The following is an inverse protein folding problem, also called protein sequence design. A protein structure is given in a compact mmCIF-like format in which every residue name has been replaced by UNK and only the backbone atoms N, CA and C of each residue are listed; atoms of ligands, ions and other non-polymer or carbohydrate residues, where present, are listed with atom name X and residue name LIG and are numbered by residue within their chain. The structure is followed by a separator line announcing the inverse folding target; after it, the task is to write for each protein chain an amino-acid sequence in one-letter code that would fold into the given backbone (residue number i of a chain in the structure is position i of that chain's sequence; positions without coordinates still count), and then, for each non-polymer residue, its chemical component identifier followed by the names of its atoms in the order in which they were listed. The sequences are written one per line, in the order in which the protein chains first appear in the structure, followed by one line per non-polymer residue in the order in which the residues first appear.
data_IF_880384097776
#
_entry.id   IF_880384097776
#
_cell.length_a   1.000
_cell.length_b   1.000
_cell.length_c   1.000
_cell.angle_alpha   90.00
_cell.angle_beta   90.00
_cell.angle_gamma   90.00
#
_symmetry.space_group_name_H-M   'P 1'
#
loop_
_entity.id
_entity.type
_entity.pdbx_description
1 polymer ?
#
# COMPACT_ATOMS: atom_id res chain seq x y z
N UNK A 1 -14.68 -31.05 -17.19
CA UNK A 1 -14.62 -29.87 -17.10
C UNK A 1 -13.69 -28.87 -16.27
N UNK A 2 -13.06 -28.77 -17.82
CA UNK A 2 -11.78 -27.48 -17.71
C UNK A 2 -11.67 -26.31 -16.75
N UNK A 3 -11.13 -25.41 -15.80
CA UNK A 3 -11.66 -24.13 -15.58
C UNK A 3 -11.29 -22.91 -16.82
N UNK A 4 -12.49 -22.41 -17.20
CA UNK A 4 -12.51 -21.17 -17.76
C UNK A 4 -11.56 -20.02 -17.91
N UNK A 5 -10.48 -20.32 -18.20
CA UNK A 5 -9.53 -19.04 -18.02
C UNK A 5 -10.31 -17.38 -18.11
N UNK A 6 -10.18 -17.67 -16.98
CA UNK A 6 -10.95 -15.52 -16.51
C UNK A 6 -10.05 -14.75 -17.57
N UNK A 7 -10.50 -14.46 -18.48
CA UNK A 7 -10.28 -13.35 -19.53
C UNK A 7 -10.10 -11.85 -18.79
N UNK A 8 -9.25 -11.24 -18.65
CA UNK A 8 -8.47 -10.63 -18.16
C UNK A 8 -8.94 -9.17 -18.67
N UNK A 9 -9.60 -8.21 -17.74
CA UNK A 9 -10.20 -6.81 -18.72
C UNK A 9 -8.70 -6.43 -19.30
N UNK A 10 -8.58 -6.51 -20.52
CA UNK A 10 -7.81 -5.83 -21.30
C UNK A 10 -8.61 -5.13 -22.04
N UNK A 11 -8.77 -3.54 -22.05
CA UNK A 11 -9.31 -2.53 -22.47
C UNK A 11 -8.18 -1.86 -23.50
N UNK A 12 -9.31 -2.31 -24.87
CA UNK A 12 -8.45 -2.02 -26.18
C UNK A 12 -8.81 -0.70 -26.01
N UNK A 13 -7.93 0.36 -27.03
CA UNK A 13 -8.39 1.92 -27.79
C UNK A 13 -7.54 2.01 -29.04
N UNK A 14 -8.56 2.20 -29.91
CA UNK A 14 -7.85 2.33 -30.99
C UNK A 14 -8.54 3.74 -31.38
N UNK A 15 -7.98 4.24 -32.41
CA UNK A 15 -8.14 5.22 -33.71
C UNK A 15 -8.28 4.94 -34.99
N UNK A 16 -9.54 5.98 -35.64
CA UNK A 16 -10.11 6.00 -36.45
C UNK A 16 -11.17 4.97 -37.20
N UNK A 17 -12.68 5.34 -37.42
CA UNK A 17 -13.55 4.51 -37.17
C UNK A 17 -13.77 3.59 -38.22
N UNK A 18 -12.87 3.75 -39.22
CA UNK A 18 -13.15 2.58 -40.40
C UNK A 18 -12.18 1.20 -39.70
N UNK A 19 -11.30 1.85 -39.58
CA UNK A 19 -9.52 0.48 -38.73
C UNK A 19 -10.53 0.21 -37.43
N UNK A 20 -10.93 0.98 -36.78
CA UNK A 20 -11.65 0.32 -35.80
C UNK A 20 -13.31 -0.60 -35.59
N UNK A 21 -13.90 -0.48 -36.77
CA UNK A 21 -14.69 -1.31 -37.27
C UNK A 21 -14.50 -2.66 -38.09
N UNK A 22 -13.19 -2.40 -38.50
CA UNK A 22 -12.74 -3.69 -39.21
C UNK A 22 -12.12 -4.53 -37.96
N UNK A 23 -10.67 -4.33 -37.07
CA UNK A 23 -10.79 -4.37 -35.91
C UNK A 23 -11.74 -5.01 -35.09
N UNK A 24 -12.85 -4.71 -35.19
CA UNK A 24 -13.47 -4.74 -34.28
C UNK A 24 -13.77 -6.50 -33.20
N UNK A 25 -13.75 -7.48 -34.53
CA UNK A 25 -14.04 -9.03 -34.18
C UNK A 25 -13.42 -9.42 -33.09
N UNK A 26 -11.85 -8.97 -33.94
CA UNK A 26 -10.90 -9.60 -32.78
C UNK A 26 -11.15 -8.69 -32.14
N UNK A 27 -10.49 -7.80 -31.72
CA UNK A 27 -10.80 -6.84 -30.15
C UNK A 27 -11.96 -7.29 -29.11
N UNK A 28 -12.88 -7.52 -29.75
CA UNK A 28 -14.18 -8.12 -28.95
C UNK A 28 -13.62 -9.34 -28.19
N UNK A 29 -12.88 -10.40 -29.09
CA UNK A 29 -12.11 -11.65 -28.54
C UNK A 29 -11.63 -11.69 -27.47
N UNK A 30 -10.88 -10.36 -27.47
CA UNK A 30 -9.65 -10.38 -26.12
C UNK A 30 -9.57 -9.13 -25.65
N UNK A 31 -10.72 -8.48 -25.61
CA UNK A 31 -11.48 -7.23 -24.55
C UNK A 31 -12.96 -7.08 -23.59
N UNK A 32 -12.83 -7.11 -22.90
CA UNK A 32 -14.07 -7.01 -21.98
C UNK A 32 -14.75 -5.83 -22.56
N UNK A 33 -13.78 -4.63 -22.85
CA UNK A 33 -14.65 -3.53 -23.28
C UNK A 33 -14.30 -2.76 -24.16
N UNK A 34 -14.19 -1.77 -24.88
CA UNK A 34 -13.54 -1.08 -26.22
C UNK A 34 -13.90 0.60 -26.15
N UNK A 35 -12.84 1.36 -25.93
CA UNK A 35 -13.40 2.35 -25.59
C UNK A 35 -12.93 3.12 -26.83
N UNK A 36 -13.47 3.94 -27.75
CA UNK A 36 -13.38 4.61 -29.37
C UNK A 36 -12.21 5.66 -28.65
N UNK A 37 -11.28 6.09 -29.01
CA UNK A 37 -10.33 7.39 -28.56
C UNK A 37 -9.52 8.09 -29.62
N UNK A 38 -10.16 9.45 -29.82
CA UNK A 38 -10.16 9.93 -30.92
C UNK A 38 -8.94 9.74 -31.85
N UNK A 39 -8.22 10.81 -31.83
CA UNK A 39 -6.69 10.68 -32.85
C UNK A 39 -5.95 9.44 -32.32
N UNK A 40 -4.96 8.59 -33.56
CA UNK A 40 -4.01 7.61 -33.23
C UNK A 40 -2.49 8.61 -32.03
N UNK A 41 -2.88 7.82 -31.61
CA UNK A 41 -1.46 7.91 -29.97
C UNK A 41 -2.05 8.39 -28.99
N UNK A 42 -3.32 9.39 -29.53
CA UNK A 42 -4.29 9.38 -28.01
C UNK A 42 -4.49 7.90 -27.05
N UNK A 43 -4.81 7.03 -27.24
CA UNK A 43 -4.94 5.46 -27.24
C UNK A 43 -3.79 5.24 -26.31
N UNK A 44 -2.44 5.23 -26.82
CA UNK A 44 -1.54 5.31 -26.06
C UNK A 44 -1.14 5.75 -24.73
N UNK A 45 -1.55 7.27 -24.73
CA UNK A 45 -1.08 8.42 -23.92
C UNK A 45 -2.29 7.98 -22.42
N UNK A 46 -3.64 7.58 -23.00
CA UNK A 46 -4.39 7.05 -21.67
C UNK A 46 -3.21 6.15 -20.91
N UNK A 47 -3.26 5.00 -22.12
CA UNK A 47 -2.79 3.59 -21.57
C UNK A 47 -1.43 3.95 -20.61
N UNK A 48 -0.69 4.84 -20.78
CA UNK A 48 0.61 5.43 -20.00
C UNK A 48 0.32 6.12 -18.71
N UNK A 49 -1.08 7.18 -19.07
CA UNK A 49 -1.54 7.66 -18.13
C UNK A 49 -1.94 6.66 -16.45
N UNK A 50 -2.88 5.45 -17.22
CA UNK A 50 -3.40 4.71 -16.20
C UNK A 50 -2.25 4.10 -15.67
N UNK A 51 -1.12 3.55 -16.43
CA UNK A 51 -0.14 2.71 -15.23
C UNK A 51 0.78 3.55 -14.44
N UNK A 52 1.11 5.08 -14.69
CA UNK A 52 1.40 5.92 -14.08
C UNK A 52 1.00 5.64 -12.64
N UNK A 53 -0.78 5.79 -12.64
CA UNK A 53 -1.59 5.65 -11.14
C UNK A 53 -1.21 4.33 -10.88
N UNK A 54 -1.22 3.16 -12.17
CA UNK A 54 -0.89 1.95 -11.72
C UNK A 54 0.29 1.69 -10.40
N UNK A 55 1.14 2.03 -11.38
CA UNK A 55 2.72 2.31 -10.70
C UNK A 55 2.70 2.48 -9.57
N UNK A 56 2.07 4.73 -9.57
CA UNK A 56 2.45 5.20 -8.01
C UNK A 56 1.34 4.43 -7.15
N UNK A 57 0.31 3.82 -6.96
CA UNK A 57 -0.38 3.33 -6.48
C UNK A 57 0.50 1.94 -5.09
N UNK A 58 1.01 0.94 -6.58
CA UNK A 58 1.46 -0.45 -6.04
C UNK A 58 2.56 0.32 -5.08
N UNK A 59 3.41 1.00 -5.42
CA UNK A 59 4.67 1.70 -4.47
C UNK A 59 4.35 2.51 -3.31
N UNK A 60 3.07 3.21 -3.51
CA UNK A 60 2.41 3.39 -2.57
C UNK A 60 1.94 2.70 -1.43
N UNK A 61 1.67 1.71 -1.63
CA UNK A 61 0.90 0.40 -1.23
C UNK A 61 1.90 -0.47 -0.02
N UNK A 62 3.25 -0.92 -0.95
CA UNK A 62 4.56 -1.34 -0.42
C UNK A 62 5.26 -0.39 0.63
N UNK A 63 5.08 1.04 0.30
CA UNK A 63 5.99 1.67 1.33
C UNK A 63 4.71 1.27 2.73
N UNK A 64 3.34 1.37 2.69
CA UNK A 64 2.41 1.99 3.58
C UNK A 64 2.61 -0.13 4.35
N UNK A 65 2.84 -0.31 3.62
CA UNK A 65 2.84 -2.32 4.34
C UNK A 65 4.31 -2.03 4.91
N UNK A 66 5.63 -1.14 4.86
CA UNK A 66 6.54 -1.57 5.45
C UNK A 66 6.05 -0.56 6.44
N UNK A 67 5.34 0.49 6.82
CA UNK A 67 5.13 1.07 7.72
C UNK A 67 4.63 0.73 8.74
N UNK A 68 3.13 -0.01 8.43
CA UNK A 68 2.47 -1.08 9.24
C UNK A 68 3.64 -1.85 9.59
N UNK A 69 4.34 -2.79 8.88
CA UNK A 69 5.03 -4.05 9.70
C UNK A 69 6.23 -3.36 10.82
N UNK A 70 6.52 -2.37 10.51
CA UNK A 70 7.52 -1.32 11.20
C UNK A 70 6.66 -1.03 12.46
N UNK A 71 5.38 -0.92 12.54
CA UNK A 71 4.65 -0.46 13.82
C UNK A 71 4.22 -1.83 14.62
N UNK A 72 4.75 -2.82 14.28
CA UNK A 72 4.12 -4.22 14.57
C UNK A 72 2.57 -4.88 14.26
N UNK A 73 1.85 -3.74 13.77
CA UNK A 73 0.51 -3.89 13.19
C UNK A 73 0.54 -5.35 12.52
N UNK A 74 0.12 -6.23 12.26
CA UNK A 74 -0.79 -7.44 11.39
C UNK A 74 -0.87 -6.57 10.39
N UNK A 75 -0.09 -7.10 9.00
CA UNK A 75 -0.76 -6.63 7.74
C UNK A 75 -1.93 -6.73 7.01
N UNK A 76 -2.33 -8.34 7.43
CA UNK A 76 -3.77 -8.32 7.29
C UNK A 76 -4.94 -7.23 7.20
N UNK A 77 -4.67 -6.96 8.55
CA UNK A 77 -5.30 -5.88 9.33
C UNK A 77 -5.24 -4.35 8.23
N UNK A 78 -4.32 -4.11 7.67
CA UNK A 78 -3.79 -2.99 6.90
C UNK A 78 -4.67 -3.00 5.64
N UNK A 79 -4.79 -4.79 4.91
CA UNK A 79 -5.39 -5.25 3.98
C UNK A 79 -6.97 -4.85 3.98
N UNK A 80 -7.43 -5.34 5.40
CA UNK A 80 -8.71 -5.20 5.80
C UNK A 80 -9.33 -3.90 5.20
N UNK A 81 -8.46 -2.84 5.92
CA UNK A 81 -8.93 -2.01 6.34
C UNK A 81 -8.65 -0.97 5.00
N UNK A 82 -7.94 -1.39 4.32
CA UNK A 82 -7.78 -1.02 2.74
C UNK A 82 -8.82 -1.38 1.64
N UNK A 83 -9.75 -2.36 1.82
CA UNK A 83 -10.71 -2.56 1.38
C UNK A 83 -11.75 -2.23 1.21
N UNK A 84 -12.01 -1.37 2.81
CA UNK A 84 -13.32 -0.56 2.79
C UNK A 84 -13.05 0.73 2.59
N UNK A 85 -12.27 1.70 2.41
CA UNK A 85 -11.20 2.56 2.23
C UNK A 85 -11.61 3.44 0.87
N UNK A 86 -11.66 4.44 0.55
CA UNK A 86 -11.83 5.47 -0.69
C UNK A 86 -10.73 4.94 -1.56
N UNK A 87 -9.16 4.86 -1.40
CA UNK A 87 -8.07 4.35 -2.04
C UNK A 87 -8.39 2.77 -2.05
N UNK A 88 -9.53 2.14 -2.28
CA UNK A 88 -9.30 0.60 -2.66
C UNK A 88 -9.39 1.22 -4.12
N UNK A 89 -8.54 0.48 -5.18
CA UNK A 89 -8.89 -0.39 -6.37
C UNK A 89 -8.52 -1.10 -7.12
N UNK A 90 -8.81 -1.67 -7.96
CA UNK A 90 -8.88 -3.13 -8.73
C UNK A 90 -7.23 -3.54 -8.62
N UNK A 91 -6.14 -2.31 -8.71
CA UNK A 91 -5.31 -2.80 -8.14
C UNK A 91 -4.79 -3.51 -7.12
N UNK A 92 -4.99 -2.65 -6.32
CA UNK A 92 -4.17 -2.64 -5.30
C UNK A 92 -5.44 -4.46 -4.40
N UNK A 93 -6.37 -4.35 -4.97
CA UNK A 93 -7.30 -5.78 -4.61
C UNK A 93 -6.65 -6.51 -4.78
N UNK A 94 -5.62 -6.54 -6.06
CA UNK A 94 -4.97 -7.28 -7.01
C UNK A 94 -3.83 -7.85 -5.89
N UNK A 95 -2.78 -6.53 -6.07
CA UNK A 95 -1.44 -6.33 -5.64
C UNK A 95 -1.04 -6.82 -3.96
N UNK A 96 -2.24 -6.69 -3.33
CA UNK A 96 -1.98 -6.41 -1.61
C UNK A 96 -1.68 -8.25 -1.17
N UNK A 97 -2.51 -8.80 -1.85
CA UNK A 97 -2.51 -10.79 -1.26
C UNK A 97 -1.15 -11.11 -1.82
N UNK A 98 -0.89 -10.96 -3.35
CA UNK A 98 0.56 -10.77 -3.72
C UNK A 98 1.28 -10.44 -3.08
N UNK A 99 1.50 -9.31 -2.55
CA UNK A 99 2.57 -8.77 -1.97
C UNK A 99 2.73 -9.54 -0.64
N UNK A 100 1.73 -9.47 0.47
CA UNK A 100 2.23 -10.83 1.46
C UNK A 100 2.79 -11.52 1.36
N UNK A 101 2.24 -12.27 0.30
CA UNK A 101 2.63 -13.67 0.09
C UNK A 101 3.68 -13.94 -0.38
N UNK A 102 4.44 -12.47 -1.50
CA UNK A 102 5.88 -13.02 -1.70
C UNK A 102 5.75 -13.59 -3.20
N UNK A 103 4.17 -13.77 -3.50
CA UNK A 103 3.73 -13.94 -4.98
C UNK A 103 4.23 -13.02 -6.21
N UNK A 104 5.72 -13.15 -6.54
CA UNK A 104 5.69 -11.73 -7.36
C UNK A 104 5.90 -12.87 -9.27
N UNK A 105 5.03 -13.62 -9.35
CA UNK A 105 4.92 -14.25 -10.86
C UNK A 105 4.29 -13.02 -11.65
N UNK A 106 4.73 -12.90 -12.64
CA UNK A 106 4.35 -11.90 -13.59
C UNK A 106 3.10 -11.98 -13.79
N UNK A 107 2.36 -10.72 -13.67
CA UNK A 107 1.19 -10.80 -14.58
C UNK A 107 1.41 -9.18 -15.04
N UNK A 108 2.27 -8.37 -14.87
CA UNK A 108 3.01 -7.26 -15.63
C UNK A 108 4.36 -7.31 -15.02
N UNK A 109 5.15 -7.25 -16.16
CA UNK A 109 6.56 -7.00 -14.97
C UNK A 109 7.33 -6.16 -15.10
N UNK A 110 8.60 -5.90 -13.86
CA UNK A 110 9.04 -4.74 -14.01
C UNK A 110 9.78 -4.14 -15.34
N UNK A 111 10.23 -4.77 -16.50
CA UNK A 111 10.63 -4.20 -17.31
C UNK A 111 9.53 -3.68 -18.25
N UNK A 112 8.33 -3.73 -18.16
CA UNK A 112 7.17 -3.23 -19.06
C UNK A 112 6.86 -2.32 -18.10
N UNK A 113 6.62 -1.87 -16.86
CA UNK A 113 6.17 -0.85 -16.11
C UNK A 113 7.16 -0.17 -15.92
N UNK A 114 8.76 -0.17 -16.13
CA UNK A 114 9.59 0.59 -16.13
C UNK A 114 9.79 1.39 -17.45
N UNK A 115 9.72 0.63 -18.80
CA UNK A 115 9.67 1.42 -20.03
C UNK A 115 8.28 2.24 -19.78
N UNK A 116 6.97 1.80 -19.71
CA UNK A 116 6.12 3.04 -19.69
C UNK A 116 6.31 4.35 -18.73
N UNK A 117 6.90 4.15 -17.60
CA UNK A 117 7.18 5.47 -16.66
C UNK A 117 8.47 5.99 -17.18
N UNK A 118 9.11 5.47 -18.11
CA UNK A 118 10.38 6.42 -19.16
C UNK A 118 9.18 7.02 -20.05
N UNK A 119 8.42 6.22 -20.68
CA UNK A 119 8.15 7.22 -22.17
C UNK A 119 7.20 8.20 -21.08
N UNK A 120 6.39 8.14 -19.94
CA UNK A 120 5.60 9.39 -19.49
C UNK A 120 6.51 10.41 -19.27
N UNK A 121 7.58 9.83 -18.41
CA UNK A 121 8.79 11.03 -18.04
C UNK A 121 9.18 12.03 -19.58
N UNK A 122 9.64 11.28 -20.85
CA UNK A 122 9.80 11.65 -21.61
C UNK A 122 9.06 12.72 -22.76
N UNK A 123 7.64 12.22 -22.40
CA UNK A 123 6.36 12.65 -22.80
C UNK A 123 6.43 14.18 -21.92
N UNK A 124 6.52 14.27 -20.49
CA UNK A 124 6.39 15.27 -19.49
C UNK A 124 7.58 16.30 -19.70
N UNK A 125 8.81 15.83 -20.01
CA UNK A 125 9.81 16.60 -20.78
C UNK A 125 9.30 17.61 -21.86
N UNK A 126 9.27 17.12 -22.80
CA UNK A 126 8.41 17.81 -24.07
C UNK A 126 7.55 18.64 -23.86
N UNK A 127 6.66 18.28 -22.53
CA UNK A 127 5.09 19.07 -22.25
C UNK A 127 5.99 20.22 -20.81
N UNK A 128 7.30 20.21 -20.58
CA UNK A 128 7.22 21.27 -19.49
C UNK A 128 6.37 20.31 -17.90
N UNK A 129 6.74 19.79 -18.08
CA UNK A 129 5.53 18.74 -17.11
C UNK A 129 6.40 18.15 -15.61
N UNK A 130 6.46 18.45 -14.52
CA UNK A 130 7.06 17.89 -13.64
C UNK A 130 6.06 16.34 -13.10
N UNK A 131 6.63 15.22 -13.55
CA UNK A 131 6.46 14.41 -12.46
C UNK A 131 6.96 13.16 -11.68
N UNK A 132 7.19 14.13 -10.58
CA UNK A 132 7.58 13.29 -9.30
C UNK A 132 7.39 12.52 -8.46
N UNK A 133 6.40 12.28 -9.05
CA UNK A 133 5.81 10.76 -8.40
C UNK A 133 6.05 9.59 -9.48
N UNK A 134 5.74 9.72 -10.94
CA UNK A 134 6.19 8.75 -11.33
C UNK A 134 7.37 8.55 -11.50
N UNK A 135 8.16 9.55 -11.46
CA UNK A 135 10.07 9.94 -11.24
C UNK A 135 10.39 9.15 -10.13
N UNK A 136 9.89 9.24 -8.89
CA UNK A 136 10.23 8.41 -7.69
C UNK A 136 9.81 6.68 -8.26
N UNK A 137 8.67 6.17 -8.66
CA UNK A 137 8.29 5.05 -9.20
C UNK A 137 8.96 4.53 -10.05
N UNK A 138 9.41 5.20 -11.36
CA UNK A 138 10.67 4.86 -12.46
C UNK A 138 11.51 4.35 -11.56
N UNK A 139 12.16 5.10 -10.41
CA UNK A 139 13.58 4.47 -9.77
C UNK A 139 13.57 3.43 -9.05
N UNK A 140 12.33 3.46 -8.55
CA UNK A 140 12.12 2.14 -7.88
C UNK A 140 12.26 1.05 -8.27
N UNK A 141 11.40 0.83 -9.74
CA UNK A 141 11.56 -0.01 -10.56
C UNK A 141 12.71 -0.62 -11.05
N UNK A 142 13.34 0.65 -11.56
CA UNK A 142 14.72 0.50 -11.94
C UNK A 142 15.47 -0.31 -10.85
N UNK A 143 15.62 0.15 -9.82
CA UNK A 143 16.46 -0.03 -8.76
C UNK A 143 16.44 -2.14 -8.81
N UNK A 144 14.59 -2.30 -8.48
CA UNK A 144 14.57 -3.69 -9.10
C UNK A 144 14.69 -4.47 -10.52
N UNK A 145 15.05 -3.68 -11.42
CA UNK A 145 15.74 -4.39 -12.19
C UNK A 145 17.09 -4.66 -12.37
N UNK A 146 17.84 -3.90 -11.95
CA UNK A 146 19.11 -3.90 -11.45
C UNK A 146 19.42 -5.29 -10.41
N UNK A 147 18.42 -5.79 -9.76
CA UNK A 147 18.87 -6.61 -8.57
C UNK A 147 18.19 -8.10 -9.22
N UNK A 148 18.08 -7.75 -10.77
CA UNK A 148 17.80 -8.87 -11.58
C UNK A 148 15.97 -9.57 -11.41
N UNK A 149 15.06 -8.30 -10.89
CA UNK A 149 13.93 -8.77 -11.13
C UNK A 149 13.07 -8.21 -11.88
N UNK A 150 13.62 -8.35 -13.01
CA UNK A 150 12.97 -7.78 -14.59
C UNK A 150 12.06 -8.05 -14.90
N UNK A 151 11.96 -9.95 -15.08
CA UNK A 151 10.81 -10.75 -15.50
C UNK A 151 9.85 -10.81 -14.26
N UNK A 152 9.82 -10.09 -13.20
CA UNK A 152 9.01 -10.41 -12.26
C UNK A 152 8.14 -9.43 -12.10
N UNK A 153 6.93 -9.64 -11.36
CA UNK A 153 6.04 -8.43 -11.92
C UNK A 153 6.02 -7.35 -10.67
N UNK A 154 5.71 -6.10 -11.26
CA UNK A 154 6.37 -4.73 -10.97
C UNK A 154 5.70 -4.40 -9.40
N UNK A 155 5.00 -5.67 -8.92
CA UNK A 155 4.72 -5.31 -7.15
C UNK A 155 5.98 -5.80 -6.49
N UNK A 156 7.02 -6.69 -7.30
CA UNK A 156 8.42 -6.56 -6.57
C UNK A 156 8.98 -5.84 -5.97
N UNK A 157 8.41 -4.63 -6.13
CA UNK A 157 9.24 -3.17 -5.31
C UNK A 157 8.62 -3.25 -4.01
N UNK A 158 8.00 -4.01 -3.30
CA UNK A 158 7.74 -4.31 -1.83
C UNK A 158 8.19 -5.31 -1.23
N UNK A 159 9.71 -6.26 -2.07
CA UNK A 159 10.37 -6.69 -1.33
C UNK A 159 11.92 -6.00 -0.58
N UNK A 160 11.79 -4.85 -1.75
CA UNK A 160 12.88 -3.66 -0.90
C UNK A 160 11.97 -3.58 0.70
N UNK A 161 10.88 -3.75 1.02
CA UNK A 161 10.39 -2.95 2.60
C UNK A 161 10.11 -4.60 3.35
N UNK A 162 9.66 -5.21 2.76
CA UNK A 162 9.30 -6.01 3.51
C UNK A 162 10.36 -6.96 3.99
N UNK A 163 10.62 -7.36 5.44
CA UNK A 163 11.67 -8.17 5.77
C UNK A 163 11.47 -10.08 5.82
N UNK A 164 12.33 -10.35 4.92
CA UNK A 164 11.80 -12.12 4.91
C UNK A 164 11.60 -12.38 5.97
N UNK A 165 10.34 -12.98 5.94
CA UNK A 165 9.69 -13.75 7.01
C UNK A 165 10.47 -14.62 6.99
N UNK A 166 11.29 -15.33 8.11
CA UNK A 166 11.66 -16.70 8.48
C UNK A 166 11.02 -17.81 8.25
N UNK A 167 11.42 -18.69 8.39
CA UNK A 167 10.42 -19.87 7.96
C UNK A 167 9.25 -20.13 8.88
N UNK A 168 8.45 -20.36 8.58
CA UNK A 168 6.78 -20.31 9.65
C UNK A 168 7.58 -21.48 10.43
N UNK A 169 7.91 -21.54 11.40
CA UNK A 169 8.02 -22.15 12.46
C UNK A 169 6.80 -23.28 12.16
N UNK A 170 6.78 -24.82 12.18
CA UNK A 170 6.39 -25.70 12.17
C UNK A 170 5.63 -25.67 13.18
N UNK A 171 4.68 -25.55 13.54
CA UNK A 171 3.70 -25.95 14.43
C UNK A 171 3.70 -27.30 15.07
N UNK A 172 4.38 -27.37 15.87
CA UNK A 172 4.91 -28.89 16.23
C UNK A 172 3.57 -29.65 17.15
N UNK A 173 2.97 -30.99 16.36
CA UNK A 173 1.48 -31.08 16.65
C UNK A 173 1.86 -31.28 18.20
N UNK A 174 0.77 -31.14 19.43
CA UNK A 174 0.73 -31.18 19.84
C UNK A 174 1.27 -32.69 20.96
N UNK A 175 2.15 -32.87 22.05
CA UNK A 175 2.67 -34.25 22.37
C UNK A 175 1.62 -35.13 22.97
N UNK A 176 1.32 -36.52 22.62
CA UNK A 176 0.46 -37.57 22.47
C UNK A 176 1.42 -38.24 23.70
N UNK A 177 0.51 -38.19 25.12
CA UNK A 177 0.75 -39.01 26.24
C UNK A 177 0.56 -40.64 26.39
N UNK A 178 1.41 -40.78 26.67
CA UNK A 178 1.72 -42.34 26.73
C UNK A 178 0.86 -42.92 27.68
N UNK A 179 -0.31 -42.74 28.01
CA UNK A 179 -0.73 -43.68 29.08
C UNK A 179 -0.38 -44.96 29.29
N UNK A 180 0.51 -45.16 30.59
CA UNK A 180 1.25 -46.61 30.14
C UNK A 180 -0.19 -47.46 30.94
N UNK A 181 -0.06 -48.88 30.67
CA UNK A 181 -1.33 -49.52 31.36
C UNK A 181 -0.38 -49.66 33.15
N UNK A 182 -1.68 -49.71 33.83
CA UNK A 182 -1.30 -50.04 35.85
C UNK A 182 -2.13 -51.04 35.94
N UNK A 183 -1.74 -52.19 36.64
CA UNK A 183 -2.07 -53.17 36.75
C UNK A 183 -1.79 -53.25 39.00
N UNK A 184 -2.68 -53.60 39.47
CA UNK A 184 -3.22 -54.54 40.58
C UNK A 184 -3.54 -53.09 42.03
N UNK A 185 -4.50 -53.15 41.93
CA UNK A 185 -5.20 -53.52 44.07
C UNK A 185 -4.17 -53.50 44.67
N UNK A 186 -5.35 -52.79 45.76
CA UNK A 186 -5.63 -53.00 47.28
C UNK A 186 -4.65 -52.41 47.93
N UNK A 187 -5.50 -51.95 49.40
CA UNK A 187 -5.23 -50.83 50.34
C UNK A 187 -4.69 -50.94 51.65
N UNK A 188 -4.22 -50.00 52.42
CA UNK A 188 -4.05 -50.29 53.77
C UNK A 188 -3.70 -49.09 54.63
N UNK A 189 -4.86 -48.45 54.88
CA UNK A 189 -5.14 -47.52 56.66
C UNK A 189 -4.56 -46.41 56.97
N UNK A 190 -5.34 -45.81 57.62
CA UNK A 190 -5.38 -44.37 58.86
C UNK A 190 -5.09 -42.93 58.72
N UNK A 191 -6.41 -42.39 58.93
CA UNK A 191 -6.28 -41.05 59.27
C UNK A 191 -5.04 -40.82 60.75
N UNK A 192 -5.24 -39.72 61.24
CA UNK A 192 -5.69 -38.37 60.83
C UNK A 192 -4.87 -37.04 61.62
N UNK A 193 -5.54 -36.11 61.60
CA UNK A 193 -4.96 -35.03 62.21
C UNK A 193 -4.21 -33.62 61.53
N UNK A 194 -4.23 -32.01 61.32
CA UNK A 194 -5.13 -31.54 62.35
C UNK A 194 -5.25 -30.14 61.87
N UNK A 195 -5.98 -29.07 61.58
CA UNK A 195 -6.37 -28.24 62.36
C UNK A 195 -5.28 -26.62 61.45
N UNK A 196 -5.35 -25.46 61.22
CA UNK A 196 -6.82 -24.58 61.05
C UNK A 196 -6.56 -23.43 60.59
N UNK A 197 -7.43 -22.53 60.00
CA UNK A 197 -8.07 -20.81 60.27
C UNK A 197 -6.99 -20.02 59.46
N UNK A 198 -7.77 -19.34 58.36
CA UNK A 198 -8.21 -18.58 57.99
C UNK A 198 -7.40 -16.75 58.55
N UNK A 199 -7.80 -15.88 57.68
CA UNK A 199 -7.94 -14.60 57.52
C UNK A 199 -7.78 -13.16 58.22
N UNK A 200 -7.49 -12.54 58.06
CA UNK A 200 -8.47 -11.49 57.31
C UNK A 200 -7.71 -10.12 57.52
N UNK A 201 -8.24 -8.69 56.36
CA UNK A 201 -7.84 -7.50 56.06
C UNK A 201 -7.46 -6.33 57.31
N UNK A 202 -6.85 -5.42 57.03
CA UNK A 202 -7.60 -3.97 56.14
C UNK A 202 -6.34 -2.86 56.74
N UNK A 203 -6.73 -1.76 55.90
CA UNK A 203 -6.63 -0.15 56.35
C UNK A 203 -5.62 0.34 56.05
N UNK A 204 -5.52 1.79 54.56
CA UNK A 204 -6.07 2.65 54.76
C UNK A 204 -5.26 4.06 54.41
N UNK A 205 -5.71 5.10 53.51
CA UNK A 205 -5.18 6.50 53.86
C UNK A 205 -3.91 6.44 52.73
N UNK A 206 -4.05 7.97 51.62
CA UNK A 206 -3.69 8.71 51.52
C UNK A 206 -3.78 9.91 51.84
N UNK A 207 -2.96 11.45 51.62
CA UNK A 207 -3.16 11.69 50.08
C UNK A 207 -2.01 12.64 49.48
N UNK A 208 -1.54 13.55 48.11
CA UNK A 208 -1.25 14.43 47.30
C UNK A 208 0.00 13.78 46.61
N UNK A 209 0.28 14.98 45.50
CA UNK A 209 -0.58 15.39 44.67
C UNK A 209 0.20 15.48 42.92
N UNK A 210 -0.83 16.09 42.27
CA UNK A 210 -0.30 17.04 40.61
C UNK A 210 -0.28 16.05 39.79
N UNK A 211 -1.62 16.17 38.74
CA UNK A 211 -1.74 16.69 37.51
C UNK A 211 -2.90 17.25 37.51
N UNK A 212 -3.16 18.49 36.80
CA UNK A 212 -3.36 18.09 35.06
C UNK A 212 -3.01 18.85 34.07
N UNK A 213 -3.11 18.97 32.82
CA UNK A 213 -4.40 18.02 31.73
C UNK A 213 -4.75 19.34 31.24
N UNK A 214 -4.78 19.56 30.22
CA UNK A 214 -5.53 20.38 29.08
C UNK A 214 -7.11 20.82 28.90
N UNK A 215 -7.42 21.98 29.32
CA UNK A 215 -8.89 22.59 28.80
C UNK A 215 -8.88 23.03 27.99
N UNK A 216 -9.58 23.07 26.68
CA UNK A 216 -10.38 23.69 25.47
C UNK A 216 -11.70 24.18 25.90
N UNK A 217 -11.45 25.52 26.08
CA UNK A 217 -13.46 26.29 25.59
C UNK A 217 -13.13 27.68 25.60
N UNK A 218 -13.66 27.88 24.42
CA UNK A 218 -13.67 29.31 23.71
C UNK A 218 -14.79 29.69 22.62
N UNK A 219 -16.22 30.01 23.14
CA UNK A 219 -17.12 29.75 22.49
C UNK A 219 -17.01 31.75 22.37
N UNK A 220 -17.33 32.35 21.09
CA UNK A 220 -17.50 33.61 20.91
C UNK A 220 -17.48 34.50 19.58
N UNK A 221 -18.38 34.46 18.92
CA UNK A 221 -18.93 34.61 17.31
C UNK A 221 -18.51 36.34 17.15
N UNK A 222 -18.21 36.69 16.06
CA UNK A 222 -17.86 37.80 15.15
C UNK A 222 -17.95 37.82 14.14
N UNK A 223 -19.43 38.42 13.26
CA UNK A 223 -19.82 38.71 12.31
C UNK A 223 -18.57 39.41 11.19
N UNK A 224 -18.52 38.43 9.87
CA UNK A 224 -17.90 39.47 8.68
C UNK A 224 -18.82 38.87 7.47
N UNK A 225 -19.53 39.93 7.00
CA UNK A 225 -19.97 40.03 5.50
C UNK A 225 -18.61 40.16 4.46
N UNK A 226 -17.78 39.62 3.33
CA UNK A 226 -16.80 40.42 2.52
C UNK A 226 -16.18 39.76 1.57
N UNK A 227 -16.67 39.34 0.47
CA UNK A 227 -15.53 39.22 -0.97
C UNK A 227 -13.94 38.62 -0.72
N UNK A 228 -13.86 37.81 -1.55
CA UNK A 228 -12.61 37.33 -1.40
C UNK A 228 -11.89 38.29 -2.80
N UNK A 229 -10.36 38.42 -3.24
CA UNK A 229 -10.13 37.72 -4.53
C UNK A 229 -8.78 37.05 -3.80
N UNK A 230 -8.47 35.54 -4.92
CA UNK A 230 -7.21 34.99 -5.37
C UNK A 230 -5.98 35.90 -5.70
N UNK A 231 -5.05 36.64 -5.24
CA UNK A 231 -4.12 37.03 -5.57
C UNK A 231 -2.66 36.84 -4.89
N UNK A 232 -2.75 35.87 -3.55
CA UNK A 232 -1.86 36.31 -2.72
C UNK A 232 -0.54 34.75 -2.93
N UNK A 233 -1.27 33.82 -3.49
CA UNK A 233 0.17 32.76 -3.34
C UNK A 233 0.77 33.02 -4.71
N UNK A 234 0.19 33.99 -5.68
CA UNK A 234 1.54 34.21 -6.61
C UNK A 234 2.60 35.06 -6.87
N UNK A 235 2.64 35.79 -5.30
CA UNK A 235 3.53 36.52 -4.95
C UNK A 235 4.21 35.87 -4.64
N UNK A 236 4.26 35.45 -3.51
CA UNK A 236 5.18 34.48 -2.63
C UNK A 236 6.49 33.60 -3.27
N UNK A 237 5.89 33.64 -4.08
CA UNK A 237 6.88 31.85 -5.19
C UNK A 237 7.59 33.08 -6.03
N UNK A 238 7.70 33.98 -6.05
CA UNK A 238 8.29 35.15 -7.12
C UNK A 238 9.45 35.67 -5.97
N UNK A 239 8.91 36.20 -4.91
CA UNK A 239 9.84 36.71 -3.74
C UNK A 239 10.94 35.66 -3.07
N UNK A 240 10.75 34.37 -3.10
CA UNK A 240 11.64 33.28 -2.56
C UNK A 240 12.47 33.47 -3.57
N UNK A 241 12.36 33.07 -4.80
CA UNK A 241 13.55 32.59 -6.34
C UNK A 241 14.06 33.97 -6.27
N UNK A 242 13.75 35.20 -6.34
CA UNK A 242 14.86 36.22 -6.28
C UNK A 242 15.85 36.43 -4.76
N UNK A 243 15.41 35.70 -3.61
CA UNK A 243 15.76 35.55 -2.73
C UNK A 243 17.04 34.77 -2.48
N UNK A 244 16.74 34.04 -3.15
CA UNK A 244 17.91 32.04 -3.81
C UNK A 244 18.47 32.89 -4.83
N UNK A 245 18.31 33.72 -5.48
CA UNK A 245 19.57 33.88 -6.42
C UNK A 245 20.15 35.37 -6.15
N UNK A 246 19.92 36.11 -5.47
CA UNK A 246 20.87 37.36 -4.60
C UNK A 246 21.91 36.75 -3.89
N UNK A 247 21.39 35.18 -2.93
CA UNK A 247 22.17 34.47 -2.34
C UNK A 247 23.45 34.05 -3.23
N UNK A 248 22.98 33.29 -4.13
CA UNK A 248 24.15 32.76 -5.06
C UNK A 248 24.84 33.67 -6.01
N UNK A 249 24.39 35.15 -6.10
CA UNK A 249 25.49 36.11 -6.72
C UNK A 249 26.13 37.04 -5.88
N UNK A 250 26.29 36.76 -4.94
CA UNK A 250 26.81 37.30 -3.59
C UNK A 250 28.25 36.83 -2.68
N UNK A 251 28.41 35.72 -3.55
CA UNK A 251 29.80 35.22 -2.88
C UNK A 251 31.31 35.96 -3.27
N UNK A 252 31.36 36.40 -1.57
CA UNK A 252 32.85 36.57 -1.44
C UNK A 252 32.75 36.61 0.50
#
# INVERSE_FOLDING_TARGET
MEPLATARPKFCRLAADAVLREARPILEASSKEIIHIGEIGQASAIKIATNMITAASVQAAAEALALVQALGVPLEKFVEAIRVNSSHSGTLAMKLPKMLDRDFAAQFSVKHMLKDMQIANQIALSHYLDLGVTSAARDQLFEQMQWGHGDNDYSVVARKYLQEVGPKSHEEPPPEHPDQESIANEPIIASPESHTEQSKSEDAAAPSSQQPLLAFTGTGGATANETTPANETTRLRRGFFKQLLSRLSSGQ
#
